data_IF_019777584203
#
_entry.id   IF_019777584203
#
_cell.length_a   1.000
_cell.length_b   1.000
_cell.length_c   1.000
_cell.angle_alpha   90.00
_cell.angle_beta   90.00
_cell.angle_gamma   90.00
#
_symmetry.space_group_name_H-M   'P 1'
#
loop_
_entity.id
_entity.type
_entity.pdbx_description
1 polymer ?
#
# COMPACT_ATOMS: atom_id res chain seq x y z
N UNK A 1 15.66 -1.93 10.43
CA UNK A 1 15.50 -1.01 9.50
C UNK A 1 13.72 -1.35 8.70
N UNK A 2 13.65 -0.28 8.68
CA UNK A 2 11.70 -0.28 8.16
C UNK A 2 11.56 -0.67 7.11
N UNK A 3 10.34 -1.60 6.24
CA UNK A 3 10.09 -1.81 5.43
C UNK A 3 9.46 -1.16 4.39
N UNK A 4 8.91 -1.33 3.46
CA UNK A 4 8.63 -0.39 2.65
C UNK A 4 6.72 0.32 3.66
N UNK A 5 6.43 1.59 3.36
CA UNK A 5 5.26 1.63 3.75
C UNK A 5 4.41 2.82 2.42
N UNK A 6 2.68 2.35 2.37
CA UNK A 6 2.31 2.95 1.62
C UNK A 6 1.11 3.77 2.39
N UNK A 7 0.86 5.14 2.16
CA UNK A 7 -0.41 5.79 2.55
C UNK A 7 -1.01 6.07 1.29
N UNK A 8 -2.33 6.09 1.87
CA UNK A 8 -3.28 5.99 1.20
C UNK A 8 -4.74 6.47 2.11
N UNK A 9 -5.02 7.72 0.90
CA UNK A 9 -6.45 8.49 1.53
C UNK A 9 -6.99 8.21 0.78
N UNK A 10 -8.52 7.74 1.39
CA UNK A 10 -9.65 7.53 0.44
C UNK A 10 -11.32 8.69 0.78
N UNK A 11 -11.98 8.60 -0.19
CA UNK A 11 -12.94 9.35 -0.19
C UNK A 11 -14.18 8.25 0.86
N UNK A 12 -14.67 8.17 2.23
CA UNK A 12 -15.58 7.33 2.39
C UNK A 12 -16.87 7.83 2.01
N UNK A 13 -17.20 9.16 1.69
CA UNK A 13 -18.29 9.39 1.15
C UNK A 13 -18.92 10.38 2.39
N UNK A 14 -18.93 10.15 3.53
CA UNK A 14 -19.03 11.29 4.68
C UNK A 14 -18.04 11.70 5.32
N UNK A 15 -16.94 11.34 5.20
CA UNK A 15 -15.36 11.61 5.60
C UNK A 15 -14.52 10.95 4.89
N UNK A 16 -13.23 11.72 5.21
CA UNK A 16 -11.80 11.23 4.65
C UNK A 16 -11.26 10.27 5.68
N UNK A 17 -10.64 9.14 4.79
CA UNK A 17 -10.15 8.28 5.58
C UNK A 17 -8.60 7.96 5.09
N UNK A 18 -7.35 8.10 5.88
CA UNK A 18 -6.32 7.66 5.87
C UNK A 18 -5.48 6.16 5.96
N UNK A 19 -5.47 5.59 5.19
CA UNK A 19 -5.24 3.86 5.45
C UNK A 19 -3.48 3.72 5.15
N UNK A 20 -2.56 3.14 6.16
CA UNK A 20 -1.89 2.96 6.04
C UNK A 20 -1.39 1.72 5.72
N UNK A 21 -0.41 1.03 4.85
CA UNK A 21 -0.04 -0.49 4.74
C UNK A 21 1.31 -0.42 4.81
N UNK A 22 2.21 -1.38 6.17
CA UNK A 22 3.16 -0.83 6.16
C UNK A 22 3.89 -2.48 5.98
N UNK A 23 5.20 -2.98 5.88
CA UNK A 23 5.51 -4.00 5.72
C UNK A 23 5.79 -4.78 7.08
N UNK A 24 5.09 -5.69 7.64
CA UNK A 24 5.56 -5.95 8.87
C UNK A 24 6.82 -6.20 9.40
N UNK A 25 7.79 -6.84 8.51
CA UNK A 25 9.44 -7.55 8.54
C UNK A 25 10.15 -6.87 7.79
N UNK A 26 11.18 -7.36 8.52
CA UNK A 26 12.55 -6.08 7.51
C UNK A 26 13.16 -6.97 6.22
N UNK A 27 13.14 -6.56 4.89
CA UNK A 27 13.42 -7.32 3.89
C UNK A 27 12.17 -7.45 3.03
N UNK A 28 11.05 -6.88 3.38
CA UNK A 28 9.23 -7.18 2.97
C UNK A 28 9.66 -5.91 2.47
N UNK A 29 8.68 -6.04 1.04
CA UNK A 29 8.27 -4.64 0.76
C UNK A 29 6.90 -4.73 0.32
N UNK A 30 6.43 -3.56 0.01
CA UNK A 30 4.77 -3.44 -0.30
C UNK A 30 4.44 -2.19 -1.67
N UNK A 31 4.12 -3.39 -2.73
CA UNK A 31 4.04 -3.16 -4.12
C UNK A 31 2.40 -2.71 -4.61
N UNK A 32 2.60 -1.36 -5.24
CA UNK A 32 1.15 -0.80 -6.07
C UNK A 32 0.93 -1.22 -7.06
N UNK A 33 -0.19 -1.56 -7.16
CA UNK A 33 -0.73 -1.78 -8.58
C UNK A 33 -1.94 -1.83 -9.08
N UNK A 34 -2.06 -0.58 -9.90
CA UNK A 34 -3.42 0.30 -10.69
C UNK A 34 -3.64 -0.36 -11.81
N UNK A 35 -5.20 -1.00 -12.14
CA UNK A 35 -5.89 -1.24 -13.12
C UNK A 35 -7.36 -1.79 -12.65
N UNK A 36 -7.80 -1.26 -13.53
CA UNK A 36 -9.46 -1.79 -14.07
C UNK A 36 -10.35 -1.62 -12.74
N UNK A 37 -9.90 0.21 -12.64
CA UNK A 37 -10.42 0.87 -11.77
C UNK A 37 -9.91 0.29 -10.31
N UNK A 38 -9.07 -0.40 -9.64
CA UNK A 38 -8.81 -1.21 -8.89
C UNK A 38 -7.35 -0.69 -8.50
N UNK A 39 -7.36 -0.12 -6.75
CA UNK A 39 -5.57 0.22 -6.68
C UNK A 39 -5.64 -0.90 -5.63
N UNK A 40 -4.52 -1.68 -6.03
CA UNK A 40 -4.01 -2.59 -5.18
C UNK A 40 -3.05 -2.53 -4.69
N UNK A 41 -2.90 -3.07 -3.16
CA UNK A 41 -1.56 -2.91 -2.04
C UNK A 41 -1.40 -4.31 -1.58
N UNK A 42 -0.28 -4.65 -2.13
CA UNK A 42 0.56 -5.97 -1.90
C UNK A 42 1.80 -6.08 -0.81
N UNK A 43 1.69 -6.60 0.25
CA UNK A 43 2.93 -7.30 1.48
C UNK A 43 3.67 -7.93 0.78
N UNK A 44 5.06 -7.94 -0.06
CA UNK A 44 5.14 -9.07 -0.63
C UNK A 44 6.30 -9.66 0.50
N UNK A 45 6.92 -10.83 -0.03
CA UNK A 45 8.13 -11.80 0.81
C UNK A 45 9.13 -10.99 0.24
N UNK A 46 10.54 -11.13 0.40
CA UNK A 46 11.76 -11.07 0.09
C UNK A 46 11.88 -11.59 -1.35
N UNK A 47 11.01 -12.54 -1.90
CA UNK A 47 11.65 -13.46 -2.77
C UNK A 47 9.74 -13.41 -3.43
N UNK A 48 9.02 -12.60 -3.54
CA UNK A 48 7.77 -11.89 -4.12
C UNK A 48 6.57 -12.73 -3.55
N UNK A 49 6.73 -13.37 -2.57
CA UNK A 49 5.43 -14.00 -2.03
C UNK A 49 4.25 -13.04 -1.64
N UNK A 50 3.05 -12.98 -1.90
CA UNK A 50 2.42 -12.15 -1.55
C UNK A 50 1.61 -12.65 0.13
N UNK A 51 1.96 -11.94 1.25
CA UNK A 51 1.40 -12.21 2.57
C UNK A 51 0.15 -11.32 2.72
N UNK A 52 -0.23 -10.33 2.39
CA UNK A 52 -1.52 -9.97 2.63
C UNK A 52 -1.73 -8.83 1.73
N UNK A 53 -3.08 -8.64 0.71
CA UNK A 53 -3.04 -7.65 -0.13
C UNK A 53 -4.65 -7.05 0.46
N UNK A 54 -4.30 -5.61 -0.03
CA UNK A 54 -5.31 -4.15 0.09
C UNK A 54 -5.76 -4.00 -1.23
N UNK A 55 -7.26 -3.86 -1.39
CA UNK A 55 -7.89 -3.55 -2.72
C UNK A 55 -8.76 -2.13 -2.36
N UNK A 56 -8.42 -1.06 -3.10
CA UNK A 56 -8.89 0.32 -2.96
C UNK A 56 -9.78 0.21 -4.42
N UNK A 57 -11.37 1.08 -4.00
CA UNK A 57 -11.66 1.27 -5.94
C UNK A 57 -11.19 2.50 -5.63
N UNK A 58 -10.36 2.56 -7.19
CA UNK A 58 -9.34 3.95 -7.59
C UNK A 58 -10.12 5.16 -7.44
N UNK A 59 -11.29 4.83 -8.17
CA UNK A 59 -12.30 6.06 -7.67
C UNK A 59 -12.37 7.07 -7.06
N UNK A 60 -11.85 6.16 -5.72
CA UNK A 60 -12.31 6.88 -4.32
C UNK A 60 -10.90 6.84 -3.52
N UNK A 61 -9.88 6.98 -4.46
CA UNK A 61 -8.48 7.55 -4.20
C UNK A 61 -8.07 8.75 -3.87
N UNK A 62 -8.16 9.47 -3.27
CA UNK A 62 -7.85 10.79 -3.42
C UNK A 62 -6.15 11.63 -3.53
N UNK A 63 -5.24 10.24 -2.96
CA UNK A 63 -4.00 10.44 -2.77
C UNK A 63 -3.22 9.16 -2.40
N UNK A 64 -1.82 8.97 -2.86
CA UNK A 64 -1.35 7.55 -2.47
C UNK A 64 0.33 8.43 -2.44
N UNK A 65 0.39 7.93 -1.26
CA UNK A 65 2.41 8.18 -0.87
C UNK A 65 3.15 6.98 -0.48
N UNK A 66 4.30 6.59 -1.90
CA UNK A 66 4.92 5.42 -1.26
C UNK A 66 6.09 5.22 -0.67
N UNK A 67 6.28 5.07 0.28
CA UNK A 67 7.72 5.61 1.43
C UNK A 67 8.47 3.80 1.07
N UNK A 68 9.69 4.18 -0.05
CA UNK A 68 10.15 2.77 0.32
C UNK A 68 10.74 2.81 1.68
N UNK A 69 11.42 1.19 1.82
CA UNK A 69 12.52 0.90 2.46
C UNK A 69 13.81 1.98 2.44
N UNK A 70 14.12 2.41 3.78
CA UNK A 70 15.49 3.25 4.00
C UNK A 70 16.82 2.34 4.20
N UNK A 71 17.65 2.00 2.60
CA UNK A 71 18.78 1.49 2.79
C UNK A 71 19.26 2.34 3.10
N UNK A 72 20.58 2.00 4.62
CA UNK A 72 21.63 2.98 5.17
C UNK A 72 22.87 2.46 4.68
#
# INVERSE_FOLDING_TARGET
MKGDRVEIVVDAGDSIRTYEITATRAGRRVEVTIGRGVVQVVEVTRTGTPVRTARFMASRVLALVEHPAQTV
#
